data_IF_692281120396
#
_entry.id   IF_692281120396
#
_cell.length_a   1.000
_cell.length_b   1.000
_cell.length_c   1.000
_cell.angle_alpha   90.00
_cell.angle_beta   90.00
_cell.angle_gamma   90.00
#
_symmetry.space_group_name_H-M   'P 1'
#
loop_
_entity.id
_entity.type
_entity.pdbx_description
1 polymer ?
#
# COMPACT_ATOMS: atom_id res chain seq x y z
N UNK A 1 -59.90 -11.67 6.13
CA UNK A 1 -58.61 -12.39 6.36
C UNK A 1 -57.76 -11.97 5.59
N UNK A 2 -57.31 -12.06 4.32
CA UNK A 2 -56.93 -11.51 2.77
C UNK A 2 -56.75 -10.11 2.67
N UNK A 3 -57.71 -9.23 2.94
CA UNK A 3 -57.35 -8.00 3.41
C UNK A 3 -56.17 -7.31 4.14
N UNK A 4 -56.08 -8.42 5.54
CA UNK A 4 -55.09 -7.85 6.28
C UNK A 4 -53.68 -8.50 5.80
N UNK A 5 -54.08 -9.80 5.71
CA UNK A 5 -52.28 -10.66 4.83
C UNK A 5 -51.73 -9.29 3.86
N UNK A 6 -52.63 -8.77 3.00
CA UNK A 6 -52.14 -8.18 1.86
C UNK A 6 -51.78 -6.46 2.29
N UNK A 7 -52.73 -5.81 3.63
CA UNK A 7 -51.85 -4.67 3.94
C UNK A 7 -50.67 -5.21 4.52
N UNK A 8 -50.55 -6.23 5.34
CA UNK A 8 -48.87 -6.48 6.45
C UNK A 8 -48.12 -6.73 5.05
N UNK A 9 -48.26 -7.34 4.14
CA UNK A 9 -47.06 -7.61 3.25
C UNK A 9 -46.97 -6.26 2.51
N UNK A 10 -47.63 -4.93 2.55
CA UNK A 10 -47.47 -4.02 1.64
C UNK A 10 -46.64 -3.23 2.91
N UNK A 11 -47.07 -2.89 3.91
CA UNK A 11 -46.07 -2.71 4.81
C UNK A 11 -44.59 -3.25 4.55
N UNK A 12 -44.82 -4.81 4.96
CA UNK A 12 -43.35 -5.47 5.07
C UNK A 12 -42.72 -4.76 3.52
N UNK A 13 -42.99 -4.96 2.61
CA UNK A 13 -42.82 -4.53 1.24
C UNK A 13 -42.18 -2.98 1.10
N UNK A 14 -42.51 -1.61 1.36
CA UNK A 14 -42.33 -0.29 1.38
C UNK A 14 -41.79 -0.38 2.80
N UNK A 15 -41.44 -1.19 3.59
CA UNK A 15 -40.19 -0.85 5.00
C UNK A 15 -38.87 -1.26 4.18
N UNK A 16 -38.98 -2.50 3.54
CA UNK A 16 -38.10 -3.21 2.73
C UNK A 16 -37.44 -2.04 1.77
N UNK A 17 -37.88 -1.71 0.84
CA UNK A 17 -37.85 -0.86 -0.11
C UNK A 17 -37.19 0.54 0.29
N UNK A 18 -37.91 1.02 1.39
CA UNK A 18 -37.66 2.13 2.23
C UNK A 18 -35.95 2.14 3.00
N UNK A 19 -35.74 0.80 3.49
CA UNK A 19 -34.66 0.71 4.25
C UNK A 19 -33.52 0.12 2.32
N UNK A 20 -33.84 -0.14 1.41
CA UNK A 20 -33.18 0.07 0.00
C UNK A 20 -32.95 1.49 -0.34
N UNK A 21 -34.10 1.93 -0.70
CA UNK A 21 -33.03 3.32 -0.92
C UNK A 21 -32.57 4.80 0.35
N UNK A 22 -32.58 3.98 1.62
CA UNK A 22 -31.27 4.71 2.31
C UNK A 22 -30.25 4.36 2.29
N UNK A 23 -30.23 2.85 1.88
CA UNK A 23 -28.95 2.46 1.28
C UNK A 23 -28.39 2.37 0.62
N UNK A 24 -28.95 2.60 -0.71
CA UNK A 24 -28.35 3.10 -2.17
C UNK A 24 -28.58 4.74 -1.77
N UNK A 25 -28.74 5.30 -1.22
CA UNK A 25 -28.55 7.27 -1.19
C UNK A 25 -27.21 7.25 -0.33
N UNK A 26 -26.93 6.51 0.77
CA UNK A 26 -25.94 6.08 1.48
C UNK A 26 -24.50 5.72 0.34
N UNK A 27 -24.98 5.26 -0.36
CA UNK A 27 -23.72 4.39 -1.04
C UNK A 27 -23.14 5.45 -1.96
N UNK A 28 -24.17 5.75 -2.54
CA UNK A 28 -24.05 6.82 -3.56
C UNK A 28 -23.33 7.92 -3.14
N UNK A 29 -23.55 8.43 -1.94
CA UNK A 29 -22.88 9.96 -0.79
C UNK A 29 -21.44 9.60 -0.51
N UNK A 30 -21.58 8.13 -0.26
CA UNK A 30 -19.80 7.69 -0.06
C UNK A 30 -19.38 7.46 -1.47
N UNK A 31 -19.68 6.99 -2.35
CA UNK A 31 -19.09 6.51 -3.69
C UNK A 31 -18.59 8.08 -4.50
N UNK A 32 -19.27 9.52 -4.11
CA UNK A 32 -19.21 10.39 -4.46
C UNK A 32 -18.49 11.16 -4.01
N UNK A 33 -17.67 11.02 -2.74
CA UNK A 33 -16.29 11.42 -1.94
C UNK A 33 -15.48 10.57 -2.24
N UNK A 34 -15.81 9.29 -2.45
CA UNK A 34 -14.32 8.56 -3.07
C UNK A 34 -14.07 8.83 -4.53
N UNK A 35 -14.81 9.30 -5.42
CA UNK A 35 -14.39 9.75 -6.48
C UNK A 35 -13.91 11.30 -6.53
N UNK A 36 -14.20 11.92 -5.62
CA UNK A 36 -13.35 13.44 -5.45
C UNK A 36 -12.35 13.41 -5.15
N UNK A 37 -12.13 12.10 -4.02
CA UNK A 37 -10.29 12.15 -3.94
C UNK A 37 -9.83 11.81 -4.94
N UNK A 38 -10.19 11.47 -5.76
CA UNK A 38 -9.64 10.01 -6.57
C UNK A 38 -9.10 10.80 -7.66
N UNK A 39 -10.38 11.48 -8.10
CA UNK A 39 -9.56 12.87 -8.84
C UNK A 39 -8.57 13.82 -8.32
N UNK A 40 -8.90 14.07 -6.79
CA UNK A 40 -7.58 15.26 -6.72
C UNK A 40 -6.35 14.18 -7.08
N UNK A 41 -6.03 13.30 -6.75
CA UNK A 41 -5.12 12.31 -6.71
C UNK A 41 -4.54 12.15 -8.15
N UNK A 42 -5.96 11.78 -9.31
CA UNK A 42 -5.58 11.96 -10.37
C UNK A 42 -4.95 13.27 -11.21
N UNK A 43 -5.32 14.10 -10.94
CA UNK A 43 -4.99 15.72 -10.90
C UNK A 43 -3.41 15.51 -10.59
N UNK A 44 -2.85 15.28 -9.21
CA UNK A 44 -1.85 15.77 -9.33
C UNK A 44 -0.66 14.56 -9.95
N UNK A 45 -1.58 13.33 -10.37
CA UNK A 45 -0.38 12.51 -11.45
C UNK A 45 -0.47 13.17 -12.28
N UNK A 46 -1.20 13.31 -12.72
CA UNK A 46 -1.17 14.01 -14.53
C UNK A 46 -0.03 15.71 -14.22
N UNK A 47 0.38 16.43 -13.15
CA UNK A 47 1.16 17.18 -12.98
C UNK A 47 2.07 16.44 -12.90
N UNK A 48 2.91 15.54 -11.46
CA UNK A 48 3.85 15.02 -11.83
C UNK A 48 3.95 14.38 -12.69
N UNK A 49 3.51 13.99 -14.01
CA UNK A 49 4.21 12.92 -14.61
C UNK A 49 5.30 13.17 -15.09
N UNK A 50 5.27 14.03 -16.36
CA UNK A 50 6.92 14.56 -16.70
C UNK A 50 8.11 14.91 -15.79
N UNK A 51 7.92 15.70 -14.64
CA UNK A 51 8.45 15.74 -13.92
C UNK A 51 9.48 14.48 -13.31
N UNK A 52 8.33 12.90 -12.81
CA UNK A 52 8.61 12.12 -12.34
C UNK A 52 9.87 11.63 -13.87
N UNK A 53 8.82 11.31 -14.48
CA UNK A 53 9.44 10.56 -15.45
C UNK A 53 10.89 11.11 -16.23
N UNK A 54 10.70 12.43 -15.87
CA UNK A 54 12.63 13.61 -16.24
C UNK A 54 13.47 12.84 -15.24
N UNK A 55 13.11 12.63 -13.64
CA UNK A 55 13.97 12.10 -12.66
C UNK A 55 14.42 11.23 -12.95
N UNK A 56 13.29 10.00 -13.62
CA UNK A 56 13.58 8.49 -13.77
C UNK A 56 14.79 8.53 -14.42
N UNK A 57 14.80 9.34 -15.49
CA UNK A 57 15.73 9.18 -17.01
C UNK A 57 17.21 9.61 -16.83
N UNK A 58 16.87 11.09 -16.92
CA UNK A 58 18.10 11.66 -16.21
C UNK A 58 18.37 12.25 -14.72
N UNK A 59 18.29 11.74 -13.91
CA UNK A 59 18.02 11.73 -12.72
C UNK A 59 17.92 13.29 -11.89
N UNK A 60 18.43 13.44 -10.92
CA UNK A 60 18.14 14.93 -10.09
C UNK A 60 16.88 15.10 -9.44
N UNK A 61 16.84 16.66 -9.23
CA UNK A 61 15.96 17.22 -8.18
C UNK A 61 14.46 18.16 -8.61
N UNK A 62 13.89 18.17 -8.77
CA UNK A 62 12.90 19.30 -9.43
C UNK A 62 12.08 19.55 -7.99
N UNK A 63 12.26 21.20 -7.77
CA UNK A 63 11.61 21.73 -6.88
C UNK A 63 10.19 21.95 -7.41
N UNK A 64 9.49 21.51 -8.33
CA UNK A 64 8.02 21.20 -9.11
C UNK A 64 7.64 19.96 -7.95
N UNK A 65 8.49 19.12 -7.61
CA UNK A 65 8.40 17.74 -6.69
C UNK A 65 8.07 17.67 -5.33
N UNK A 66 7.44 18.80 -4.56
CA UNK A 66 7.38 19.17 -3.17
C UNK A 66 6.26 18.23 -2.53
N UNK A 67 5.86 17.22 -2.33
CA UNK A 67 4.67 16.69 -1.59
C UNK A 67 3.93 17.76 -0.38
N UNK A 68 3.18 18.49 0.18
CA UNK A 68 2.53 18.78 0.96
C UNK A 68 1.73 18.02 1.35
N UNK A 69 0.76 16.97 1.03
CA UNK A 69 -0.40 16.41 1.99
C UNK A 69 -0.19 15.13 1.21
N UNK A 70 -0.92 13.90 1.54
CA UNK A 70 -1.33 12.52 1.47
C UNK A 70 -1.93 12.46 0.33
N UNK A 71 -2.67 13.52 -0.70
CA UNK A 71 -2.65 13.23 -1.63
C UNK A 71 -1.94 13.21 -2.68
N UNK A 72 -0.88 14.48 -2.49
CA UNK A 72 0.52 14.46 -3.50
C UNK A 72 1.65 12.86 -3.59
N UNK A 73 1.54 13.01 -2.32
CA UNK A 73 2.46 11.66 -1.72
C UNK A 73 1.87 10.19 -2.58
N UNK A 74 0.76 10.14 -2.28
CA UNK A 74 -0.22 9.08 -2.56
C UNK A 74 -0.29 8.83 -4.42
N UNK A 75 -0.31 10.12 -5.46
CA UNK A 75 0.16 10.06 -6.37
C UNK A 75 1.42 9.98 -6.98
N UNK A 76 2.75 10.47 -6.14
CA UNK A 76 3.80 10.19 -6.08
C UNK A 76 4.15 8.66 -6.12
N UNK A 77 3.47 7.73 -4.75
CA UNK A 77 3.30 6.40 -4.81
C UNK A 77 3.13 5.52 -5.80
N UNK A 78 1.59 5.95 -6.55
CA UNK A 78 1.05 5.71 -7.65
C UNK A 78 1.86 5.12 -8.96
N UNK A 79 2.35 6.59 -9.12
CA UNK A 79 3.37 6.63 -10.13
C UNK A 79 4.30 5.88 -10.47
N UNK A 80 5.55 5.95 -9.09
CA UNK A 80 6.37 5.05 -8.81
C UNK A 80 6.06 3.42 -8.91
N UNK A 81 4.90 3.40 -8.58
CA UNK A 81 4.47 1.73 -8.55
C UNK A 81 3.73 1.44 -10.17
N UNK A 82 3.38 2.33 -11.17
CA UNK A 82 3.21 2.12 -12.87
C UNK A 82 4.96 2.08 -13.22
N UNK A 83 5.55 2.89 -12.77
CA UNK A 83 7.18 2.82 -13.36
C UNK A 83 7.76 1.98 -13.17
N UNK A 84 7.86 1.12 -11.57
CA UNK A 84 8.18 0.08 -11.40
C UNK A 84 7.81 -0.99 -12.21
N UNK A 85 6.63 -1.58 -12.71
CA UNK A 85 5.75 -2.45 -13.49
C UNK A 85 6.13 -2.58 -15.00
N UNK A 86 7.21 -1.10 -15.36
CA UNK A 86 7.73 -1.29 -16.64
C UNK A 86 9.02 -1.05 -16.99
N UNK A 87 9.86 -0.50 -16.19
CA UNK A 87 11.07 -0.22 -15.88
C UNK A 87 12.05 -1.62 -15.90
N UNK A 88 13.04 -1.67 -17.01
CA UNK A 88 13.73 -2.77 -16.99
C UNK A 88 14.88 -2.87 -16.61
N UNK A 89 15.35 -1.65 -16.95
CA UNK A 89 16.84 -1.01 -16.50
C UNK A 89 16.87 -0.85 -15.23
N UNK A 90 18.76 -1.24 -15.09
CA UNK A 90 19.25 -1.36 -13.63
C UNK A 90 18.89 0.35 -13.46
N UNK A 91 19.43 1.13 -14.05
CA UNK A 91 19.85 2.44 -13.73
C UNK A 91 18.58 3.61 -13.31
N UNK A 92 17.37 3.26 -13.95
CA UNK A 92 16.10 3.30 -13.80
C UNK A 92 15.68 3.16 -12.40
N UNK A 93 15.79 1.36 -12.24
CA UNK A 93 15.21 1.11 -11.24
C UNK A 93 15.97 1.59 -9.97
N UNK A 94 17.74 2.07 -10.06
CA UNK A 94 17.57 2.94 -8.92
C UNK A 94 17.75 3.98 -8.65
N UNK A 95 17.15 4.74 -9.97
CA UNK A 95 16.26 6.03 -9.45
C UNK A 95 15.43 6.46 -9.05
N UNK A 96 14.05 4.96 -9.41
CA UNK A 96 12.92 5.21 -8.91
C UNK A 96 13.67 4.53 -7.12
N UNK A 97 14.14 3.46 -6.65
CA UNK A 97 14.80 3.51 -5.86
C UNK A 97 15.29 4.86 -4.68
N UNK A 98 15.61 5.48 -4.97
CA UNK A 98 15.92 7.21 -4.98
C UNK A 98 15.27 7.89 -4.98
N UNK A 99 13.94 8.48 -5.64
CA UNK A 99 12.92 9.19 -5.58
C UNK A 99 11.98 8.44 -4.58
N UNK A 100 11.54 6.85 -4.31
CA UNK A 100 10.94 6.56 -3.42
C UNK A 100 11.77 6.88 -1.94
N UNK A 101 12.33 6.74 -1.70
CA UNK A 101 13.09 7.06 -0.90
C UNK A 101 13.42 8.33 -0.71
N UNK A 102 13.53 9.34 -1.39
CA UNK A 102 13.60 10.47 -0.72
C UNK A 102 11.81 11.29 -0.39
N UNK A 103 10.91 10.65 -1.30
CA UNK A 103 9.38 11.06 -0.65
C UNK A 103 8.90 10.38 -0.27
N UNK A 104 8.83 8.99 0.37
CA UNK A 104 8.02 7.81 0.19
C UNK A 104 8.38 7.54 1.84
N UNK A 105 9.94 7.83 1.82
CA UNK A 105 10.40 7.39 3.33
C UNK A 105 9.74 7.39 4.73
N UNK A 106 9.39 9.18 4.88
CA UNK A 106 9.07 9.01 6.01
C UNK A 106 7.61 9.09 6.46
N UNK A 107 7.03 8.98 5.04
CA UNK A 107 5.49 8.80 4.54
C UNK A 107 5.10 7.01 5.55
N UNK A 108 6.05 6.33 4.83
CA UNK A 108 5.85 4.77 4.88
C UNK A 108 6.50 4.27 6.82
N UNK A 109 7.69 5.26 6.97
CA UNK A 109 7.86 5.03 8.56
C UNK A 109 6.58 5.28 9.69
N UNK A 110 5.62 6.22 9.24
CA UNK A 110 4.52 6.33 9.99
C UNK A 110 3.45 5.09 9.96
N UNK A 111 3.38 4.94 8.43
CA UNK A 111 2.46 3.78 8.02
C UNK A 111 2.65 2.35 8.75
N UNK A 112 4.00 2.23 9.13
CA UNK A 112 4.41 0.81 9.55
C UNK A 112 4.16 0.91 10.87
N UNK A 113 4.07 1.80 11.54
CA UNK A 113 3.74 1.73 13.50
C UNK A 113 1.73 2.37 13.27
N UNK A 114 1.42 2.01 12.01
CA UNK A 114 -0.68 1.74 12.13
C UNK A 114 -1.03 0.55 12.91
N UNK A 115 -1.69 0.83 13.68
CA UNK A 115 -2.74 0.41 14.08
C UNK A 115 -3.59 -1.04 12.75
N UNK A 116 -3.54 -0.23 11.51
CA UNK A 116 -4.74 -1.03 10.58
C UNK A 116 -3.38 -1.85 9.90
N UNK A 117 -3.71 -3.39 10.34
CA UNK A 117 -2.37 -4.06 9.54
C UNK A 117 -3.08 -4.37 7.88
N UNK A 118 -3.87 -3.87 7.09
CA UNK A 118 -3.58 -3.09 5.81
C UNK A 118 -2.95 -2.04 5.21
N UNK A 119 -2.69 -1.24 6.13
CA UNK A 119 -1.35 -0.01 6.33
C UNK A 119 -0.50 -0.36 6.32
N UNK A 120 -0.10 -1.33 6.89
CA UNK A 120 1.68 -2.23 7.08
C UNK A 120 1.83 -2.93 6.27
N UNK A 121 0.60 -3.58 5.72
CA UNK A 121 0.69 -4.48 4.41
C UNK A 121 1.05 -3.76 3.31
N UNK A 122 0.32 -3.32 3.28
CA UNK A 122 1.00 -2.22 1.32
C UNK A 122 1.83 -1.50 1.81
N UNK A 123 2.12 -0.58 2.74
CA UNK A 123 3.59 -0.34 3.00
C UNK A 123 4.71 -1.45 2.89
N UNK A 124 4.68 -2.29 3.28
CA UNK A 124 5.70 -3.54 2.95
C UNK A 124 5.61 -4.02 1.65
N UNK A 125 4.86 -3.93 0.68
CA UNK A 125 4.72 -4.43 -0.36
C UNK A 125 5.71 -3.18 -1.37
N UNK A 126 5.04 -1.80 -1.03
CA UNK A 126 5.55 -0.83 -1.52
C UNK A 126 7.31 -0.66 -1.13
N UNK A 127 7.69 -1.06 -0.26
CA UNK A 127 8.84 -1.11 0.23
C UNK A 127 9.82 -2.17 -0.66
N UNK A 128 9.38 -3.21 -0.55
CA UNK A 128 10.28 -4.39 -1.61
C UNK A 128 9.91 -4.20 -2.55
N UNK A 129 8.95 -3.25 -3.70
CA UNK A 129 8.56 -3.13 -4.92
C UNK A 129 9.66 -1.79 -5.30
N UNK A 130 9.74 -1.29 -4.28
CA UNK A 130 10.64 0.27 -4.96
C UNK A 130 11.96 0.23 -4.25
N UNK A 131 12.32 -1.13 -3.65
CA UNK A 131 13.47 -1.29 -2.93
C UNK A 131 13.83 -0.09 -1.94
N UNK A 132 13.24 0.24 -1.32
CA UNK A 132 14.04 1.33 -0.07
C UNK A 132 14.49 0.87 1.19
N UNK A 133 15.87 0.93 0.94
CA UNK A 133 17.09 0.50 1.98
C UNK A 133 16.55 1.52 2.87
N UNK A 134 16.66 2.24 3.06
CA UNK A 134 16.79 3.34 4.15
C UNK A 134 15.63 2.77 5.14
N UNK A 135 14.57 2.05 4.95
CA UNK A 135 13.40 1.67 5.84
C UNK A 135 13.70 0.40 6.42
N UNK A 136 14.83 -0.46 6.24
CA UNK A 136 15.08 -1.74 6.46
C UNK A 136 15.19 -1.98 7.95
N UNK A 137 15.92 -1.32 8.57
CA UNK A 137 15.96 -1.10 10.03
C UNK A 137 14.48 -0.84 10.78
N UNK A 138 13.68 -0.06 9.86
CA UNK A 138 12.35 0.16 10.74
C UNK A 138 11.54 -0.99 10.19
N UNK A 139 11.15 -1.88 9.38
CA UNK A 139 11.19 -3.15 8.98
C UNK A 139 11.66 -4.40 9.87
N UNK A 140 13.27 -4.35 10.41
CA UNK A 140 13.83 -5.27 11.33
C UNK A 140 12.90 -5.00 12.49
N UNK A 141 12.93 -3.62 13.09
CA UNK A 141 12.10 -3.31 14.33
C UNK A 141 10.90 -4.23 14.44
N UNK A 142 10.27 -4.22 13.11
CA UNK A 142 8.80 -4.52 13.49
C UNK A 142 9.12 -6.54 14.02
N UNK A 143 9.78 -7.15 13.62
CA UNK A 143 9.83 -8.80 13.92
C UNK A 143 10.00 -8.47 15.34
N UNK A 144 10.38 -8.11 16.31
CA UNK A 144 10.48 -7.85 17.56
C UNK A 144 9.07 -7.04 18.70
N UNK A 145 8.24 -6.70 17.62
CA UNK A 145 6.80 -6.74 18.02
C UNK A 145 5.98 -7.63 18.24
N UNK A 146 5.20 -7.35 19.26
CA UNK A 146 3.63 -7.80 19.38
C UNK A 146 2.40 -8.31 18.63
N UNK A 147 1.81 -8.84 18.20
CA UNK A 147 0.57 -8.37 17.51
C UNK A 147 1.07 -8.59 16.28
N UNK A 148 2.17 -8.66 15.14
CA UNK A 148 2.39 -9.28 13.93
C UNK A 148 1.57 -10.31 13.72
N UNK A 149 0.63 -10.20 12.38
CA UNK A 149 0.30 -11.30 11.65
C UNK A 149 1.60 -12.36 11.13
N UNK A 150 1.12 -13.53 11.10
CA UNK A 150 1.82 -14.35 9.95
C UNK A 150 2.01 -14.26 8.60
N UNK A 151 1.21 -13.48 7.87
CA UNK A 151 1.87 -12.89 6.65
C UNK A 151 2.52 -11.40 6.47
N UNK A 152 2.67 -10.52 7.57
CA UNK A 152 3.21 -9.61 7.79
C UNK A 152 4.80 -10.20 8.03
N UNK A 153 4.65 -11.41 8.70
CA UNK A 153 6.16 -12.16 9.09
C UNK A 153 6.86 -12.47 8.00
N UNK A 154 6.10 -13.36 7.20
CA UNK A 154 6.55 -13.56 6.29
C UNK A 154 6.99 -12.77 5.29
N UNK A 155 6.51 -11.64 4.87
CA UNK A 155 7.10 -10.77 3.96
C UNK A 155 7.81 -9.47 4.48
N UNK A 156 8.05 -9.58 5.92
CA UNK A 156 8.97 -9.04 6.46
C UNK A 156 10.57 -9.76 6.43
N UNK A 157 10.17 -10.83 6.25
CA UNK A 157 11.55 -11.64 6.46
C UNK A 157 12.10 -11.84 5.08
N UNK A 158 10.79 -11.92 4.13
CA UNK A 158 11.06 -11.93 2.59
C UNK A 158 11.73 -10.56 1.95
N UNK A 159 11.58 -9.33 2.74
CA UNK A 159 12.08 -8.08 2.62
C UNK A 159 13.66 -8.09 3.40
N UNK A 160 13.98 -8.30 4.00
CA UNK A 160 15.04 -8.82 4.90
C UNK A 160 16.49 -9.54 4.37
N UNK A 161 15.19 -10.44 3.48
CA UNK A 161 16.57 -11.61 2.69
C UNK A 161 16.97 -10.67 1.25
N UNK A 162 15.76 -10.35 0.65
CA UNK A 162 15.88 -9.52 -0.77
C UNK A 162 16.84 -8.39 -0.31
N UNK A 163 17.30 -8.25 0.64
CA UNK A 163 17.98 -7.10 0.70
C UNK A 163 19.70 -7.34 1.49
N UNK A 164 19.69 -8.55 1.72
CA UNK A 164 20.85 -9.64 2.18
C UNK A 164 21.16 -8.78 3.52
N UNK A 165 20.33 -8.55 4.23
CA UNK A 165 19.87 -8.51 5.49
C UNK A 165 21.03 -9.24 6.44
N UNK A 166 21.98 -8.94 7.36
CA UNK A 166 22.91 -9.88 8.19
C UNK A 166 22.62 -10.37 8.93
N UNK A 167 21.68 -10.19 9.48
CA UNK A 167 21.13 -10.89 10.62
C UNK A 167 20.02 -12.02 10.16
N UNK A 168 19.58 -12.51 8.88
CA UNK A 168 18.93 -13.05 8.24
C UNK A 168 18.48 -14.18 8.11
N UNK A 169 19.92 -15.22 8.38
CA UNK A 169 19.90 -16.31 8.34
C UNK A 169 19.57 -16.55 10.30
N UNK A 170 20.14 -16.20 10.89
CA UNK A 170 19.58 -16.28 12.31
C UNK A 170 18.18 -16.27 12.88
N UNK A 171 17.42 -15.21 11.99
CA UNK A 171 16.12 -14.47 12.10
C UNK A 171 15.19 -16.05 11.78
N UNK A 172 15.79 -16.58 10.13
CA UNK A 172 15.03 -17.90 9.84
C UNK A 172 15.21 -19.11 10.85
N UNK A 173 16.36 -19.64 10.87
CA UNK A 173 16.71 -20.72 11.80
C UNK A 173 16.69 -20.91 13.23
N UNK A 174 16.48 -19.94 14.21
CA UNK A 174 16.48 -19.71 15.40
C UNK A 174 14.88 -19.04 15.92
N UNK A 175 14.68 -17.62 15.16
CA UNK A 175 13.18 -16.89 15.52
C UNK A 175 12.40 -17.64 14.92
N UNK A 176 12.53 -18.34 13.55
CA UNK A 176 11.17 -18.23 12.80
C UNK A 176 11.66 -19.75 12.51
N UNK A 177 12.19 -20.68 12.76
CA UNK A 177 12.29 -22.06 12.84
C UNK A 177 11.00 -22.67 12.26
N UNK A 178 9.77 -22.20 12.39
CA UNK A 178 8.71 -23.10 12.26
C UNK A 178 7.75 -23.35 11.13
N UNK A 179 8.02 -22.10 10.46
CA UNK A 179 7.72 -21.83 9.03
C UNK A 179 8.00 -22.95 7.61
N UNK A 180 6.96 -23.10 7.20
CA UNK A 180 6.65 -24.65 5.72
C UNK A 180 7.83 -24.41 5.13
N UNK A 181 8.37 -25.65 4.42
CA UNK A 181 9.05 -25.26 3.05
C UNK A 181 8.97 -24.38 2.01
N UNK A 182 7.29 -23.64 2.13
CA UNK A 182 6.94 -22.99 0.84
C UNK A 182 7.56 -21.80 1.43
N UNK A 183 7.27 -21.27 2.29
CA UNK A 183 7.58 -20.23 3.12
C UNK A 183 9.38 -20.07 3.05
N UNK A 184 10.26 -20.59 3.12
CA UNK A 184 11.27 -20.98 3.32
C UNK A 184 12.10 -20.51 1.84
N UNK A 185 10.96 -21.70 0.97
CA UNK A 185 11.57 -21.23 -0.58
C UNK A 185 10.97 -19.90 -1.44
N UNK A 186 9.96 -19.19 -0.56
CA UNK A 186 9.47 -17.79 -1.28
C UNK A 186 10.30 -16.82 -0.41
N UNK A 187 11.24 -16.81 0.54
CA UNK A 187 11.92 -15.85 0.91
C UNK A 187 13.06 -16.00 0.56
N UNK A 188 13.38 -17.53 0.30
CA UNK A 188 15.22 -17.44 -0.45
C UNK A 188 14.94 -17.24 -1.73
N UNK A 189 14.40 -18.13 -2.42
CA UNK A 189 14.42 -18.41 -4.27
C UNK A 189 14.15 -17.57 -4.76
N UNK A 190 14.99 -16.28 -5.29
CA UNK A 190 14.10 -14.99 -6.12
C UNK A 190 15.05 -15.06 -7.40
#
# INVERSE_FOLDING_TARGET
MLHTEFFYLAILTLTFSSLLVILLTYLIIRKAFDIRKRRTIETYKQRYNSVIFKLLTDGGYSRELNPQNNHQLKAIEEMLSRYANVLEGEQEKKALSALASLYLKNYYRKRLKSKRWSRRMNVLYHIENFHIKPLLEDVYKMVKKRGLSYEETVHILRILASFQFEDILGLLTKDFSTLSEFEYRSIVIR
#
